data_IF_437989320269
#
_entry.id   IF_437989320269
#
_cell.length_a   1.000
_cell.length_b   1.000
_cell.length_c   1.000
_cell.angle_alpha   90.00
_cell.angle_beta   90.00
_cell.angle_gamma   90.00
#
_symmetry.space_group_name_H-M   'P 1'
#
loop_
_entity.id
_entity.type
_entity.pdbx_description
1 polymer ?
#
# COMPACT_ATOMS: atom_id res chain seq x y z
N UNK A 1 -9.40 0.09 12.93
CA UNK A 1 -10.50 1.09 12.40
C UNK A 1 -10.35 1.04 10.98
N UNK A 2 -11.75 0.49 10.47
CA UNK A 2 -11.96 0.21 8.77
C UNK A 2 -12.11 1.36 8.15
N UNK A 3 -11.76 2.43 7.51
CA UNK A 3 -12.76 3.45 6.81
C UNK A 3 -12.58 3.29 5.00
N UNK A 4 -13.83 3.92 4.62
CA UNK A 4 -14.30 3.66 3.63
C UNK A 4 -14.60 4.98 2.45
N UNK A 5 -13.20 4.55 1.74
CA UNK A 5 -12.95 5.75 0.61
C UNK A 5 -13.55 5.76 0.01
N UNK A 6 -13.97 7.18 -1.08
CA UNK A 6 -14.50 7.16 -1.94
C UNK A 6 -14.74 6.56 -2.82
N UNK A 7 -15.87 6.61 -3.63
CA UNK A 7 -16.41 5.39 -5.06
C UNK A 7 -15.32 5.70 -6.08
N UNK A 8 -15.34 6.88 -6.09
CA UNK A 8 -14.21 7.26 -7.66
C UNK A 8 -12.77 6.35 -7.44
N UNK A 9 -11.95 5.40 -8.27
CA UNK A 9 -11.24 5.16 -7.88
C UNK A 9 -9.55 5.45 -7.82
N UNK A 10 -9.81 6.57 -8.33
CA UNK A 10 -8.38 7.79 -8.72
C UNK A 10 -8.81 8.60 -6.90
N UNK A 11 -9.79 8.96 -7.01
CA UNK A 11 -9.56 10.30 -5.57
C UNK A 11 -9.37 9.20 -4.82
N UNK A 12 -9.52 7.75 -4.67
CA UNK A 12 -9.26 7.14 -3.60
C UNK A 12 -6.98 6.78 -3.66
N UNK A 13 -7.18 6.48 -4.39
CA UNK A 13 -6.02 6.41 -4.70
C UNK A 13 -4.90 7.53 -4.29
N UNK A 14 -4.99 9.00 -4.64
CA UNK A 14 -4.45 10.21 -4.22
C UNK A 14 -4.44 10.26 -2.66
N UNK A 15 -6.23 9.75 -2.12
CA UNK A 15 -6.09 9.73 -0.51
C UNK A 15 -5.40 8.73 0.09
N UNK A 16 -5.08 7.82 -0.30
CA UNK A 16 -4.37 6.57 0.05
C UNK A 16 -2.53 7.03 0.25
N UNK A 17 -2.45 7.98 -1.32
CA UNK A 17 -0.82 8.07 -1.39
C UNK A 17 -0.54 9.26 -0.01
N UNK A 18 -1.24 10.41 -0.29
CA UNK A 18 -1.25 11.43 1.01
C UNK A 18 -1.14 10.47 2.01
N UNK A 19 -2.02 10.20 2.72
CA UNK A 19 -1.63 9.09 3.31
C UNK A 19 -0.76 8.10 3.80
N UNK A 20 0.01 7.89 2.77
CA UNK A 20 1.54 6.86 3.18
C UNK A 20 2.76 8.08 3.48
N UNK A 21 2.35 9.13 2.47
CA UNK A 21 3.33 10.16 2.72
C UNK A 21 3.43 10.67 4.16
N UNK A 22 2.51 11.15 4.63
CA UNK A 22 2.03 11.65 6.09
C UNK A 22 2.55 10.24 7.42
N UNK A 23 3.31 8.92 6.58
CA UNK A 23 3.55 7.61 7.16
C UNK A 23 2.21 7.27 7.69
N UNK A 24 0.90 7.29 7.53
CA UNK A 24 0.08 6.40 8.32
C UNK A 24 -0.54 5.48 7.58
N UNK A 25 0.63 4.79 6.87
CA UNK A 25 0.25 3.26 6.35
C UNK A 25 1.09 3.09 6.91
N UNK A 26 1.32 1.55 7.06
CA UNK A 26 2.75 0.79 7.84
C UNK A 26 2.98 -0.34 6.54
N UNK A 27 1.55 -0.52 5.78
CA UNK A 27 1.44 -1.85 4.79
C UNK A 27 0.54 -1.26 3.65
N UNK A 28 0.52 -1.95 2.42
CA UNK A 28 -0.41 -1.58 1.07
C UNK A 28 -0.86 -3.21 0.93
N UNK A 29 -2.13 -4.13 0.81
CA UNK A 29 -2.27 -4.87 -0.05
C UNK A 29 -3.33 -3.87 -1.48
N UNK A 30 -2.58 -3.87 -2.53
CA UNK A 30 -3.40 -3.74 -4.00
C UNK A 30 -3.38 -4.76 -4.65
N UNK A 31 -4.33 -5.72 -4.93
CA UNK A 31 -4.44 -6.97 -5.70
C UNK A 31 -4.79 -6.23 -6.86
N UNK A 32 -4.68 -6.18 -7.57
CA UNK A 32 -4.81 -6.14 -9.38
C UNK A 32 -5.27 -7.04 -10.45
N UNK A 33 -5.93 -6.89 -11.15
CA UNK A 33 -5.87 -8.12 -12.79
C UNK A 33 -4.65 -7.56 -13.33
N UNK A 34 -4.18 -8.77 -13.60
CA UNK A 34 -2.99 -8.09 -14.63
C UNK A 34 -3.32 -8.55 -15.77
N UNK A 35 -4.68 -8.50 -16.32
CA UNK A 35 -4.65 -8.67 -17.61
C UNK A 35 -5.63 -7.41 -18.04
N UNK A 36 -6.38 -6.12 -17.13
CA UNK A 36 -6.40 -5.33 -17.56
C UNK A 36 -5.56 -4.11 -17.47
N UNK A 37 -5.43 -3.45 -18.55
CA UNK A 37 -4.64 -2.50 -19.20
C UNK A 37 -4.60 -1.34 -18.35
N UNK A 38 -6.06 -1.08 -17.40
CA UNK A 38 -6.63 0.22 -16.74
C UNK A 38 -5.25 0.74 -15.93
N UNK A 39 -4.18 -0.48 -15.39
CA UNK A 39 -2.96 -0.33 -14.50
C UNK A 39 -2.00 0.31 -15.04
N UNK A 40 -2.11 0.22 -16.08
CA UNK A 40 -0.66 0.43 -16.80
C UNK A 40 -0.48 2.25 -16.25
N UNK A 41 -1.36 3.31 -16.15
CA UNK A 41 -0.85 4.58 -15.71
C UNK A 41 -0.08 5.06 -14.28
N UNK A 42 0.31 6.29 -14.17
CA UNK A 42 1.52 6.27 -13.25
C UNK A 42 0.13 6.42 -11.76
N UNK A 43 0.69 5.43 -11.17
CA UNK A 43 -0.03 5.36 -9.78
C UNK A 43 0.42 6.02 -8.31
N UNK A 44 0.39 7.01 -7.79
CA UNK A 44 0.55 8.08 -6.75
C UNK A 44 0.87 7.04 -5.57
N UNK A 45 0.11 6.17 -5.35
CA UNK A 45 0.08 5.39 -4.33
C UNK A 45 1.56 4.51 -4.19
N UNK A 46 1.92 4.07 -5.64
CA UNK A 46 2.88 3.03 -5.83
C UNK A 46 4.07 3.58 -5.17
N UNK A 47 4.35 4.74 -5.95
CA UNK A 47 5.18 5.80 -6.10
C UNK A 47 4.85 6.23 -4.58
N UNK A 48 4.56 6.41 -3.82
CA UNK A 48 4.54 6.95 -2.37
C UNK A 48 5.21 5.95 -1.31
N UNK A 49 4.45 4.48 -1.95
CA UNK A 49 5.32 3.48 -1.28
C UNK A 49 6.63 3.30 -1.23
N UNK A 50 6.90 3.37 -2.63
CA UNK A 50 8.59 3.52 -2.53
C UNK A 50 9.58 4.37 -2.05
N UNK A 51 8.86 5.42 -2.15
CA UNK A 51 9.74 7.08 -1.43
C UNK A 51 9.52 6.52 0.19
N UNK A 52 8.54 5.92 0.60
CA UNK A 52 8.17 6.17 2.22
C UNK A 52 9.08 4.60 2.83
N UNK A 53 9.58 3.92 1.86
CA UNK A 53 9.87 2.32 2.21
C UNK A 53 8.05 1.78 2.39
N UNK A 54 7.67 1.73 2.21
CA UNK A 54 6.18 1.04 2.73
C UNK A 54 5.86 -0.38 2.09
N UNK A 55 6.29 -1.16 2.70
CA UNK A 55 5.71 -2.72 2.10
C UNK A 55 4.70 -2.85 1.42
N UNK A 56 4.36 -3.43 0.24
CA UNK A 56 3.40 -3.53 -0.96
C UNK A 56 3.45 -4.60 -1.59
N UNK A 57 2.01 -5.34 -1.64
CA UNK A 57 1.58 -6.53 -2.09
C UNK A 57 0.49 -5.87 -3.08
N UNK A 58 1.34 -6.95 -4.05
CA UNK A 58 0.20 -7.01 -5.43
C UNK A 58 -0.13 -8.16 -5.77
N UNK A 59 -0.10 -9.17 -5.48
CA UNK A 59 -0.20 -10.36 -5.41
C UNK A 59 -1.03 -11.20 -3.90
N UNK A 60 -1.53 -12.42 -4.16
CA UNK A 60 -2.09 -12.88 -2.68
C UNK A 60 -1.12 -13.57 -2.26
N UNK A 61 -0.01 -14.36 -2.70
CA UNK A 61 1.34 -14.86 -2.00
C UNK A 61 2.48 -13.96 -1.30
N UNK A 62 2.36 -12.55 -2.32
CA UNK A 62 3.01 -11.61 -1.34
C UNK A 62 2.13 -10.89 -0.13
N UNK A 63 1.12 -10.83 -0.45
CA UNK A 63 0.15 -10.21 0.95
C UNK A 63 0.05 -11.17 2.22
N UNK A 64 0.17 -12.59 1.87
CA UNK A 64 0.11 -13.61 3.00
C UNK A 64 1.67 -13.83 3.59
N UNK A 65 2.93 -13.58 2.76
CA UNK A 65 4.07 -13.48 3.35
C UNK A 65 3.92 -11.96 4.04
N UNK A 66 3.15 -10.99 3.83
CA UNK A 66 3.22 -9.35 4.19
C UNK A 66 2.46 -9.00 5.65
N UNK A 67 1.46 -9.95 5.65
CA UNK A 67 0.70 -10.16 6.99
C UNK A 67 1.22 -11.00 8.19
N UNK A 68 2.15 -12.53 7.33
CA UNK A 68 2.83 -13.59 8.72
C UNK A 68 3.95 -12.11 9.14
N UNK A 69 4.46 -11.38 8.00
CA UNK A 69 5.67 -10.62 8.62
C UNK A 69 5.18 -9.51 9.45
N UNK A 70 4.18 -9.03 9.50
CA UNK A 70 3.43 -8.38 10.63
C UNK A 70 2.87 -8.94 11.98
N UNK A 71 2.69 -9.64 11.91
CA UNK A 71 2.26 -10.54 13.02
C UNK A 71 3.58 -11.02 13.72
N UNK A 72 4.67 -11.06 13.42
CA UNK A 72 6.26 -11.64 13.30
C UNK A 72 6.89 -9.88 14.27
N UNK A 73 6.27 -8.51 13.94
CA UNK A 73 7.54 -8.04 13.99
C UNK A 73 7.95 -7.32 13.42
N UNK A 74 8.15 -8.11 11.88
CA UNK A 74 9.23 -7.88 11.21
C UNK A 74 9.47 -6.45 10.12
N UNK A 75 8.20 -5.99 10.55
CA UNK A 75 8.25 -4.36 10.39
C UNK A 75 8.50 -3.18 11.02
N UNK A 76 9.24 -3.42 12.00
CA UNK A 76 9.01 -2.87 13.41
C UNK A 76 10.30 -1.67 13.25
N UNK A 77 11.00 -2.42 12.40
CA UNK A 77 12.19 -1.00 11.94
C UNK A 77 11.76 0.00 11.03
N UNK A 78 10.66 -0.03 10.68
CA UNK A 78 9.58 1.37 10.61
C UNK A 78 9.58 2.13 11.21
N UNK A 79 8.98 2.11 12.87
CA UNK A 79 9.06 2.80 13.62
C UNK A 79 10.76 3.66 14.12
N UNK A 80 11.58 2.89 13.78
CA UNK A 80 13.26 3.24 14.22
C UNK A 80 13.20 4.37 12.83
N UNK A 81 13.13 4.10 11.82
CA UNK A 81 13.77 5.34 10.89
C UNK A 81 12.86 6.59 10.79
N UNK A 82 11.31 6.27 11.23
CA UNK A 82 10.49 7.10 11.17
C UNK A 82 10.53 8.76 11.86
#
# INVERSE_FOLDING_TARGET
>A
MVETLTTDMSASIEQLAAKANYNEIDAVVYLRDPLLRTYDTPNSLLKACDVNSIPLATNVATAEMLILAIDRGDLDWRELIR
#
